data_IF_080707562663
#
_entry.id   IF_080707562663
#
_cell.length_a   1.000
_cell.length_b   1.000
_cell.length_c   1.000
_cell.angle_alpha   90.00
_cell.angle_beta   90.00
_cell.angle_gamma   90.00
#
_symmetry.space_group_name_H-M   'P 1'
#
loop_
_entity.id
_entity.type
_entity.pdbx_description
1 polymer ?
#
# COMPACT_ATOMS: atom_id res chain seq x y z
N UNK A 1 -12.24 8.66 -4.40
CA UNK A 1 -11.02 9.77 -5.02
C UNK A 1 -10.07 9.46 -5.58
N UNK A 2 -9.22 9.20 -6.89
CA UNK A 2 -8.47 8.42 -7.42
C UNK A 2 -7.36 8.53 -7.02
N UNK A 3 -6.26 7.09 -6.48
CA UNK A 3 -4.77 7.30 -6.01
C UNK A 3 -4.43 7.85 -6.92
N UNK A 4 -2.89 8.97 -6.94
CA UNK A 4 -2.33 9.72 -8.24
C UNK A 4 -1.49 7.98 -8.34
N UNK A 5 -0.86 7.53 -9.92
CA UNK A 5 0.13 6.71 -9.96
C UNK A 5 1.40 6.49 -8.65
N UNK A 6 2.27 8.27 -8.46
CA UNK A 6 2.95 8.08 -7.59
C UNK A 6 2.61 7.24 -6.02
N UNK A 7 0.78 7.93 -5.88
CA UNK A 7 0.26 7.64 -4.51
C UNK A 7 0.36 5.50 -4.43
N UNK A 8 -0.19 5.25 -5.72
CA UNK A 8 0.08 3.77 -6.09
C UNK A 8 1.39 2.71 -5.64
N UNK A 9 2.56 3.81 -6.44
CA UNK A 9 3.67 3.21 -6.06
C UNK A 9 4.05 2.83 -4.62
N UNK A 10 3.87 4.05 -4.13
CA UNK A 10 4.30 4.10 -2.64
C UNK A 10 3.79 3.58 -1.72
N UNK A 11 2.07 3.20 -1.52
CA UNK A 11 1.44 2.81 -1.31
C UNK A 11 2.21 0.79 -1.21
N UNK A 12 2.23 -0.12 -2.02
CA UNK A 12 2.91 -0.66 -2.62
C UNK A 12 4.36 -1.24 -1.61
N UNK A 13 5.24 -0.13 -2.25
CA UNK A 13 6.60 -0.29 -1.32
C UNK A 13 5.94 -0.22 0.05
N UNK A 14 5.56 0.68 0.81
CA UNK A 14 5.34 1.12 2.18
C UNK A 14 4.62 -0.36 2.49
N UNK A 15 3.67 -0.80 1.72
CA UNK A 15 3.13 -1.98 2.22
C UNK A 15 4.39 -3.13 2.34
N UNK A 16 4.72 -2.89 1.28
CA UNK A 16 6.12 -4.23 1.54
C UNK A 16 7.41 -4.25 2.26
N UNK A 17 7.50 -2.77 2.36
CA UNK A 17 9.18 -2.12 2.96
C UNK A 17 8.45 -2.43 4.61
N UNK A 18 7.15 -2.32 4.67
CA UNK A 18 6.28 -2.60 6.71
C UNK A 18 6.73 -4.40 6.42
N UNK A 19 6.67 -4.90 5.67
CA UNK A 19 6.68 -6.74 5.56
C UNK A 19 7.18 -7.03 6.93
N UNK A 20 6.90 -8.04 7.69
CA UNK A 20 8.06 -9.09 8.49
C UNK A 20 7.63 -10.72 8.23
N UNK A 21 8.71 -10.88 8.28
CA UNK A 21 8.87 -12.26 7.92
C UNK A 21 9.03 -13.06 9.60
N UNK A 22 7.92 -13.64 9.79
CA UNK A 22 7.55 -14.15 10.82
C UNK A 22 7.01 -15.98 11.00
N UNK A 23 8.55 -16.66 11.53
CA UNK A 23 8.47 -18.60 10.92
C UNK A 23 7.89 -18.40 9.74
N UNK A 24 8.73 -17.96 9.32
CA UNK A 24 8.41 -18.38 7.43
C UNK A 24 6.93 -18.04 6.68
N UNK A 25 6.51 -17.13 7.36
CA UNK A 25 5.18 -16.30 6.59
C UNK A 25 5.70 -15.14 6.67
N UNK A 26 5.19 -14.17 5.64
CA UNK A 26 5.11 -12.72 5.28
C UNK A 26 3.84 -12.40 6.30
N UNK A 27 3.98 -11.51 6.95
CA UNK A 27 3.24 -10.46 8.31
C UNK A 27 3.23 -9.36 7.14
N UNK A 28 2.06 -8.65 6.94
CA UNK A 28 1.63 -7.33 6.66
C UNK A 28 0.97 -6.70 7.49
N UNK A 29 1.46 -5.05 7.67
CA UNK A 29 0.87 -4.60 8.60
C UNK A 29 0.34 -2.93 7.99
N UNK A 30 -0.70 -3.05 7.20
CA UNK A 30 -1.62 -1.91 6.62
C UNK A 30 -1.98 -0.87 7.50
N UNK A 31 -2.06 -0.76 8.78
CA UNK A 31 -1.45 0.12 9.73
C UNK A 31 -0.41 1.22 9.57
N UNK A 32 1.16 0.46 9.83
CA UNK A 32 1.96 1.12 8.86
C UNK A 32 1.91 1.73 7.90
N UNK A 33 1.51 1.47 6.65
CA UNK A 33 1.66 1.59 5.44
C UNK A 33 0.77 2.92 5.32
N UNK A 34 -0.21 2.91 6.28
CA UNK A 34 -1.20 4.21 6.35
C UNK A 34 -0.65 5.37 7.15
N UNK A 35 0.07 4.62 8.29
CA UNK A 35 0.88 5.98 8.86
C UNK A 35 2.35 6.69 8.03
N UNK A 36 3.09 5.73 7.58
CA UNK A 36 4.11 6.16 6.25
C UNK A 36 3.09 7.08 5.21
N UNK A 37 2.36 6.72 5.09
CA UNK A 37 1.55 7.27 3.71
C UNK A 37 0.99 8.88 4.18
N UNK A 38 0.45 8.73 5.64
CA UNK A 38 0.15 9.90 5.84
C UNK A 38 1.23 10.80 6.44
N UNK A 39 2.51 10.57 6.46
CA UNK A 39 3.93 11.52 6.61
C UNK A 39 4.21 11.68 5.69
N UNK A 40 4.32 10.57 4.29
CA UNK A 40 4.58 11.93 3.27
C UNK A 40 3.20 12.31 2.15
N UNK A 41 2.33 11.80 2.41
CA UNK A 41 0.97 12.28 1.87
C UNK A 41 0.19 13.35 2.82
N UNK A 42 0.36 14.41 3.68
CA UNK A 42 -0.12 14.51 4.76
C UNK A 42 -1.89 15.69 4.03
N UNK A 43 -1.42 16.27 2.80
CA UNK A 43 -2.85 16.87 2.69
C UNK A 43 -4.06 15.73 1.80
N UNK A 44 -3.72 14.75 1.94
CA UNK A 44 -4.54 13.78 1.02
C UNK A 44 -5.45 12.60 2.33
N UNK A 45 -6.45 13.32 1.73
CA UNK A 45 -7.92 12.55 2.95
C UNK A 45 -8.50 10.95 1.67
N UNK A 46 -8.36 10.52 2.66
CA UNK A 46 -8.67 8.80 2.05
C UNK A 46 -9.90 8.51 2.99
N UNK A 47 -10.30 7.39 2.96
CA UNK A 47 -11.09 6.53 3.27
C UNK A 47 -10.14 5.31 3.24
N UNK A 48 -10.37 4.56 4.65
CA UNK A 48 -9.43 3.61 4.95
C UNK A 48 -10.07 2.43 4.18
N UNK A 49 -11.42 2.23 3.62
CA UNK A 49 -11.74 1.15 3.14
C UNK A 49 -11.63 1.25 1.16
N UNK A 50 -11.25 2.69 0.93
CA UNK A 50 -10.87 2.52 -0.53
C UNK A 50 -9.02 2.54 -0.16
N UNK A 51 -7.89 2.91 0.53
CA UNK A 51 -6.83 2.49 0.80
C UNK A 51 -6.88 1.09 0.92
N UNK A 52 -7.59 0.37 2.01
CA UNK A 52 -7.51 -0.88 1.70
C UNK A 52 -8.12 -1.30 -0.12
N UNK A 53 -8.62 -0.85 -0.96
CA UNK A 53 -9.08 -1.40 -1.62
C UNK A 53 -8.58 -1.18 -3.23
N UNK A 54 -7.34 -0.14 -2.57
CA UNK A 54 -6.49 0.18 -3.99
C UNK A 54 -5.08 -0.46 -3.54
N UNK A 55 -4.95 -0.64 -2.02
CA UNK A 55 -3.79 -1.48 -1.82
C UNK A 55 -3.87 -2.86 -2.34
N UNK A 56 -5.23 -3.52 -1.67
CA UNK A 56 -4.98 -4.96 -2.40
C UNK A 56 -5.11 -5.02 -4.16
N UNK A 57 -5.53 -4.36 -4.84
CA UNK A 57 -5.38 -4.10 -6.62
C UNK A 57 -4.29 -4.32 -6.88
N UNK A 58 -3.21 -2.85 -6.15
CA UNK A 58 -2.08 -2.24 -6.89
C UNK A 58 -1.10 -3.75 -6.47
N UNK A 59 -1.54 -4.77 -5.26
CA UNK A 59 -0.83 -6.04 -4.80
C UNK A 59 -0.64 -6.99 -5.99
N UNK A 60 -2.16 -7.34 -6.20
CA UNK A 60 -2.30 -8.22 -7.05
C UNK A 60 -1.47 -7.99 -8.61
N UNK A 61 -1.89 -6.79 -9.00
CA UNK A 61 -1.75 -6.38 -10.00
C UNK A 61 0.19 -6.72 -9.91
N UNK A 62 0.89 -6.32 -9.43
CA UNK A 62 1.85 -6.01 -8.72
C UNK A 62 2.64 -7.99 -8.77
N UNK A 63 1.91 -8.48 -8.54
CA UNK A 63 1.92 -10.28 -8.24
C UNK A 63 1.71 -10.58 -9.37
N UNK A 64 0.75 -10.58 -10.19
CA UNK A 64 0.76 -11.04 -11.52
C UNK A 64 0.88 -10.27 -12.85
N UNK A 65 1.72 -9.21 -12.95
CA UNK A 65 2.46 -8.37 -14.00
C UNK A 65 3.03 -7.52 -13.68
N UNK A 66 3.95 -7.98 -12.30
CA UNK A 66 5.13 -6.34 -11.64
C UNK A 66 4.79 -5.34 -12.02
N UNK A 67 3.36 -4.57 -11.86
CA UNK A 67 2.74 -4.01 -11.89
C UNK A 67 2.06 -2.95 -11.39
N UNK A 68 1.91 -1.70 -11.03
CA UNK A 68 0.79 -1.22 -9.96
C UNK A 68 -0.06 -0.34 -10.88
N UNK A 69 -0.48 -0.23 -12.10
CA UNK A 69 -1.00 0.66 -13.14
C UNK A 69 -2.39 -0.33 -12.77
#
# INVERSE_FOLDING_TARGET
MAFSQQQKIFIVEAYLRNSRKVVGVWEYSISACIEEFHTEFPEMLFEYEKFQQTLDLCVSNFREIGSVA
#
